data_IF_245458968762
#
_entry.id   IF_245458968762
#
_cell.length_a   1.000
_cell.length_b   1.000
_cell.length_c   1.000
_cell.angle_alpha   90.00
_cell.angle_beta   90.00
_cell.angle_gamma   90.00
#
_symmetry.space_group_name_H-M   'P 1'
#
loop_
_entity.id
_entity.type
_entity.pdbx_description
1 polymer ?
#
# COMPACT_ATOMS: atom_id res chain seq x y z
N UNK A 1 -9.71 17.29 -34.63
CA UNK A 1 -10.98 16.27 -35.24
C UNK A 1 -11.33 16.00 -33.80
N UNK A 2 -12.12 16.76 -32.85
CA UNK A 2 -12.85 16.16 -31.53
C UNK A 2 -13.61 14.93 -31.75
N UNK A 3 -13.59 14.28 -31.26
CA UNK A 3 -14.46 12.65 -30.81
C UNK A 3 -14.79 12.66 -29.09
N UNK A 4 -15.82 13.53 -28.88
CA UNK A 4 -16.81 13.85 -27.54
C UNK A 4 -16.92 12.17 -27.28
N UNK A 5 -16.10 11.46 -26.10
CA UNK A 5 -16.45 10.69 -25.71
C UNK A 5 -17.76 11.15 -24.18
N UNK A 6 -19.00 10.20 -24.60
CA UNK A 6 -20.24 10.30 -23.78
C UNK A 6 -19.39 9.71 -22.63
N UNK A 7 -19.76 10.63 -21.32
CA UNK A 7 -19.63 10.00 -19.95
C UNK A 7 -20.68 9.74 -19.35
N UNK A 8 -21.21 8.20 -19.63
CA UNK A 8 -22.18 7.85 -18.97
C UNK A 8 -22.07 7.85 -17.52
N UNK A 9 -22.88 8.92 -17.37
CA UNK A 9 -23.04 9.10 -15.54
C UNK A 9 -24.83 8.52 -15.42
N UNK A 10 -24.00 7.36 -14.88
CA UNK A 10 -24.56 6.06 -13.95
C UNK A 10 -25.58 6.94 -12.76
N UNK A 11 -26.91 7.61 -12.96
CA UNK A 11 -27.61 8.47 -11.82
C UNK A 11 -27.60 6.63 -11.25
N UNK A 12 -27.41 6.72 -10.07
CA UNK A 12 -27.82 5.60 -9.00
C UNK A 12 -29.15 6.51 -8.34
N UNK A 13 -30.66 6.18 -8.77
CA UNK A 13 -31.46 7.06 -8.38
C UNK A 13 -31.16 5.91 -6.86
N UNK A 14 -30.77 6.51 -5.46
CA UNK A 14 -31.30 5.85 -4.26
C UNK A 14 -32.64 5.90 -3.95
N UNK A 15 -33.44 5.14 -4.17
CA UNK A 15 -35.34 5.41 -3.49
C UNK A 15 -35.05 5.92 -2.54
N UNK A 16 -36.00 6.64 -2.26
CA UNK A 16 -36.35 7.38 -0.55
C UNK A 16 -37.21 6.44 -0.32
N UNK A 17 -37.10 5.46 1.10
CA UNK A 17 -37.86 4.95 1.96
C UNK A 17 -38.88 5.19 3.08
N UNK A 18 -40.18 5.23 2.53
CA UNK A 18 -41.03 5.72 3.43
C UNK A 18 -41.93 4.46 4.53
N UNK A 19 -41.60 4.59 5.42
CA UNK A 19 -42.03 3.90 6.91
C UNK A 19 -41.32 2.32 6.89
N UNK A 20 -41.33 2.14 8.41
CA UNK A 20 -40.46 0.49 8.18
C UNK A 20 -40.34 -0.65 7.69
N UNK A 21 -39.60 -0.52 6.68
CA UNK A 21 -39.52 -1.09 5.45
C UNK A 21 -38.27 -1.91 5.24
N UNK A 22 -38.44 -3.63 5.11
CA UNK A 22 -37.49 -4.33 4.73
C UNK A 22 -36.51 -3.79 4.04
N UNK A 23 -34.78 -4.39 5.04
CA UNK A 23 -33.73 -3.64 4.37
C UNK A 23 -33.41 -2.15 4.32
N UNK A 24 -33.59 -1.41 5.61
CA UNK A 24 -33.83 -0.08 6.25
C UNK A 24 -31.84 0.67 5.99
N UNK A 25 -31.51 -0.17 6.17
CA UNK A 25 -29.68 0.12 5.77
C UNK A 25 -29.24 -0.19 4.56
N UNK A 26 -30.15 -1.06 3.55
CA UNK A 26 -29.96 -1.50 2.04
C UNK A 26 -28.42 -0.48 1.29
N UNK A 27 -28.65 0.73 1.79
CA UNK A 27 -28.05 1.66 0.41
C UNK A 27 -26.45 1.85 1.33
N UNK A 28 -26.41 1.84 2.33
CA UNK A 28 -25.64 2.12 3.40
C UNK A 28 -24.53 0.91 3.48
N UNK A 29 -25.50 -0.61 3.50
CA UNK A 29 -24.79 -1.85 3.28
C UNK A 29 -24.29 -1.68 1.73
N UNK A 30 -24.43 -1.58 1.23
CA UNK A 30 -23.75 -1.03 -0.23
C UNK A 30 -22.65 -0.54 -0.41
N UNK A 31 -22.18 0.84 0.48
CA UNK A 31 -21.27 1.68 0.82
C UNK A 31 -20.36 0.64 1.86
N UNK A 32 -20.69 -0.27 2.86
CA UNK A 32 -19.81 -0.77 3.31
C UNK A 32 -19.28 -2.21 2.70
N UNK A 33 -20.01 -2.58 1.93
CA UNK A 33 -19.86 -3.59 1.13
C UNK A 33 -18.43 -3.53 -0.02
N UNK A 34 -18.78 -2.16 -0.72
CA UNK A 34 -17.30 -1.55 -1.79
C UNK A 34 -15.83 -1.43 -0.85
N UNK A 35 -16.37 -0.94 0.95
CA UNK A 35 -14.81 -1.08 1.80
C UNK A 35 -14.32 -2.01 1.93
N UNK A 36 -15.35 -2.50 2.31
CA UNK A 36 -15.07 -4.17 2.57
C UNK A 36 -14.02 -4.70 2.34
N UNK A 37 -14.98 -4.75 0.95
CA UNK A 37 -13.99 -6.02 -0.37
C UNK A 37 -12.85 -5.32 -1.00
N UNK A 38 -12.85 -3.65 -0.99
CA UNK A 38 -11.61 -3.20 -1.59
C UNK A 38 -10.56 -3.12 0.12
N UNK A 39 -10.51 -3.43 1.06
CA UNK A 39 -9.71 -3.66 2.29
C UNK A 39 -9.25 -5.28 2.22
N UNK A 40 -9.93 -5.88 1.79
CA UNK A 40 -9.76 -7.38 1.83
C UNK A 40 -8.98 -7.50 0.61
N UNK A 41 -8.48 -7.04 -0.79
CA UNK A 41 -8.38 -6.99 -1.59
C UNK A 41 -6.64 -6.60 -1.56
N UNK A 42 -6.06 -7.31 -1.94
CA UNK A 42 -4.21 -6.90 -1.88
C UNK A 42 -3.80 -5.63 -2.71
N UNK A 43 -2.84 -4.88 -2.14
CA UNK A 43 -2.64 -3.51 -3.24
C UNK A 43 -1.80 -4.18 -4.36
N UNK A 44 -2.04 -3.84 -5.77
CA UNK A 44 -1.37 -3.97 -6.97
C UNK A 44 0.76 -4.31 -6.98
N UNK A 45 1.02 -5.36 -7.70
CA UNK A 45 2.42 -5.94 -7.42
C UNK A 45 2.93 -5.13 -7.87
N UNK A 46 4.31 -4.64 -7.54
CA UNK A 46 5.24 -4.04 -7.67
C UNK A 46 5.84 -4.80 -8.67
N UNK A 47 6.38 -3.92 -9.45
CA UNK A 47 6.62 -4.58 -11.04
C UNK A 47 7.79 -3.55 -11.38
N UNK A 48 8.99 -3.68 -11.19
CA UNK A 48 10.41 -2.91 -11.53
C UNK A 48 11.08 -3.10 -13.14
N UNK A 49 10.07 -2.59 -14.45
CA UNK A 49 10.33 -2.85 -15.51
C UNK A 49 12.14 -3.06 -15.38
N UNK A 50 12.80 -1.96 -15.19
CA UNK A 50 14.61 -1.47 -16.02
C UNK A 50 15.27 -2.60 -15.07
N UNK A 51 14.97 -3.47 -14.03
CA UNK A 51 15.68 -4.29 -13.04
C UNK A 51 16.77 -4.85 -13.97
N UNK A 52 16.05 -5.98 -15.17
CA UNK A 52 17.18 -6.24 -16.00
C UNK A 52 18.53 -5.95 -16.64
N UNK A 53 17.98 -4.24 -17.21
CA UNK A 53 18.79 -3.84 -18.37
C UNK A 53 19.54 -2.89 -17.04
N UNK A 54 19.40 -2.42 -15.87
CA UNK A 54 20.43 -2.07 -14.96
C UNK A 54 21.15 -3.17 -14.61
N UNK A 55 20.80 -4.28 -14.67
CA UNK A 55 21.96 -5.69 -13.96
C UNK A 55 22.95 -5.36 -14.68
N UNK A 56 22.07 -5.45 -16.25
CA UNK A 56 23.08 -5.43 -17.15
C UNK A 56 24.24 -4.78 -17.64
N UNK A 57 23.29 -3.41 -17.50
CA UNK A 57 24.89 -2.48 -16.99
C UNK A 57 25.82 -2.39 -16.09
N UNK A 58 25.42 -2.91 -14.50
CA UNK A 58 26.66 -3.30 -14.12
C UNK A 58 27.34 -4.44 -14.29
N UNK A 59 26.92 -5.49 -14.83
CA UNK A 59 28.00 -6.63 -15.20
C UNK A 59 28.78 -5.75 -16.15
N UNK A 60 28.44 -5.29 -17.28
CA UNK A 60 29.10 -4.72 -18.79
C UNK A 60 30.49 -3.99 -18.18
N UNK A 61 29.81 -3.20 -17.04
CA UNK A 61 30.85 -2.02 -16.15
C UNK A 61 31.69 -2.78 -15.81
N UNK A 62 31.60 -3.61 -14.91
CA UNK A 62 32.49 -4.68 -14.10
C UNK A 62 33.32 -5.72 -15.07
N UNK A 63 32.69 -5.91 -16.00
CA UNK A 63 33.25 -6.57 -16.95
C UNK A 63 34.70 -6.07 -17.86
N UNK A 64 34.39 -4.32 -18.04
CA UNK A 64 35.34 -3.58 -18.72
C UNK A 64 36.57 -3.24 -18.24
N UNK A 65 36.41 -3.02 -16.56
CA UNK A 65 37.10 -2.27 -16.16
C UNK A 65 38.63 -3.17 -15.88
N UNK A 66 38.75 -4.55 -15.57
CA UNK A 66 39.74 -5.26 -15.90
C UNK A 66 40.28 -5.57 -17.07
N UNK A 67 39.63 -5.43 -18.09
CA UNK A 67 40.43 -5.27 -19.39
C UNK A 67 40.93 -4.09 -19.79
N UNK A 68 40.87 -2.92 -19.06
CA UNK A 68 40.56 -1.29 -19.05
C UNK A 68 42.33 -1.38 -18.68
N UNK A 69 42.05 -1.96 -17.27
CA UNK A 69 43.43 -2.11 -17.14
C UNK A 69 44.93 -3.06 -17.37
N UNK A 70 44.23 -3.69 -18.06
CA UNK A 70 45.01 -4.99 -18.79
C UNK A 70 45.46 -3.83 -20.03
N UNK A 71 45.15 -3.40 -20.47
CA UNK A 71 45.55 -2.18 -21.70
C UNK A 71 46.67 -1.18 -21.17
N UNK A 72 46.16 -1.12 -20.00
CA UNK A 72 47.20 0.59 -19.73
C UNK A 72 48.92 -0.20 -19.39
N UNK A 73 49.17 -1.47 -19.65
CA UNK A 73 50.48 -1.22 -19.69
C UNK A 73 51.25 -1.76 -18.63
N UNK A 74 52.34 -1.88 -18.24
CA UNK A 74 53.42 -1.57 -16.88
C UNK A 74 53.25 -0.36 -15.94
N UNK A 75 53.75 -0.73 -14.89
CA UNK A 75 53.47 0.79 -13.76
C UNK A 75 53.70 2.01 -14.66
N UNK A 76 54.76 2.12 -15.06
CA UNK A 76 55.64 2.95 -15.73
C UNK A 76 55.40 3.56 -16.62
N UNK A 77 54.11 3.41 -17.76
CA UNK A 77 53.28 3.73 -18.95
C UNK A 77 52.09 3.79 -18.74
N UNK A 78 51.29 4.09 -17.61
CA UNK A 78 49.70 4.04 -17.61
C UNK A 78 49.44 5.43 -17.40
N UNK A 79 48.35 5.07 -18.47
CA UNK A 79 47.73 6.61 -18.75
C UNK A 79 46.87 6.32 -17.70
N UNK A 80 47.35 6.63 -16.11
CA UNK A 80 46.25 7.27 -14.94
C UNK A 80 45.47 7.77 -15.07
N UNK A 81 44.96 8.41 -16.09
CA UNK A 81 44.10 9.37 -16.14
C UNK A 81 42.97 8.58 -16.81
N UNK A 82 42.98 7.33 -17.64
CA UNK A 82 41.63 6.33 -17.89
C UNK A 82 41.74 5.52 -17.24
N UNK A 83 42.26 5.11 -16.27
CA UNK A 83 41.74 3.89 -14.86
C UNK A 83 40.97 4.96 -13.94
N UNK A 84 41.74 6.02 -13.59
CA UNK A 84 40.94 7.26 -12.66
C UNK A 84 39.77 7.45 -13.34
N UNK A 85 38.99 7.94 -14.67
CA UNK A 85 38.13 8.18 -14.94
C UNK A 85 36.84 7.45 -14.80
N UNK A 86 37.72 6.07 -15.43
CA UNK A 86 36.54 4.77 -15.36
C UNK A 86 36.11 4.52 -13.80
N UNK A 87 37.27 4.40 -12.87
CA UNK A 87 36.97 4.26 -11.79
C UNK A 87 35.95 5.37 -11.08
N UNK A 88 35.97 6.57 -11.62
CA UNK A 88 34.83 7.61 -11.10
C UNK A 88 33.84 7.31 -11.74
N UNK A 89 33.48 7.05 -12.87
CA UNK A 89 32.16 6.24 -13.74
C UNK A 89 31.59 4.81 -12.91
N UNK A 90 32.78 3.94 -12.24
CA UNK A 90 31.88 2.93 -11.79
C UNK A 90 31.36 3.37 -10.32
N UNK A 91 31.89 4.18 -9.96
CA UNK A 91 31.38 4.77 -8.08
C UNK A 91 30.36 5.37 -8.29
N UNK A 92 30.52 6.10 -9.73
CA UNK A 92 28.69 6.98 -10.03
C UNK A 92 28.01 5.88 -10.28
N UNK A 93 27.94 4.89 -10.70
CA UNK A 93 27.23 3.43 -11.58
C UNK A 93 26.74 2.81 -10.43
N UNK A 94 27.59 2.37 -8.97
CA UNK A 94 27.59 1.75 -7.58
C UNK A 94 26.77 2.75 -7.06
N UNK A 95 26.95 4.16 -6.70
CA UNK A 95 25.87 5.18 -6.06
C UNK A 95 24.53 5.41 -6.39
N UNK A 96 24.66 4.69 -7.81
CA UNK A 96 22.92 5.29 -8.35
C UNK A 96 22.19 3.97 -8.22
N UNK A 97 22.94 3.07 -8.04
CA UNK A 97 22.16 1.45 -8.07
C UNK A 97 21.73 1.44 -6.24
N UNK A 98 22.91 1.33 -5.83
CA UNK A 98 22.41 1.86 -4.29
C UNK A 98 21.57 2.44 -4.00
N UNK A 99 20.82 3.71 -4.58
CA UNK A 99 19.40 4.71 -4.46
C UNK A 99 18.66 4.09 -5.24
N UNK A 100 18.59 3.64 -6.25
CA UNK A 100 17.54 2.47 -6.79
C UNK A 100 17.22 1.32 -6.27
N UNK A 101 17.96 0.86 -5.28
CA UNK A 101 18.01 -0.50 -4.44
C UNK A 101 17.13 -0.25 -3.33
N UNK A 102 17.35 1.16 -2.77
CA UNK A 102 16.91 2.07 -1.43
C UNK A 102 15.81 2.16 -1.78
N UNK A 103 15.16 2.89 -3.32
CA UNK A 103 13.58 3.09 -3.63
C UNK A 103 12.95 1.95 -3.99
N UNK A 104 13.47 0.88 -4.35
CA UNK A 104 12.92 -0.17 -4.31
C UNK A 104 12.43 -0.81 -3.18
N UNK A 105 13.20 -0.39 -2.01
CA UNK A 105 13.54 -0.86 -1.05
C UNK A 105 11.74 -0.68 -0.27
N UNK A 106 11.79 0.70 -0.02
CA UNK A 106 10.79 1.77 0.45
C UNK A 106 9.25 1.47 -0.65
N UNK A 107 9.41 1.54 -1.65
CA UNK A 107 8.41 1.08 -2.38
C UNK A 107 7.43 0.01 -1.92
N UNK A 108 8.60 -1.17 -1.47
CA UNK A 108 8.41 -2.43 -0.95
C UNK A 108 7.52 -2.59 0.84
N UNK A 109 8.21 -1.64 1.05
CA UNK A 109 8.04 -0.99 2.47
C UNK A 109 6.60 -0.30 2.78
N UNK A 110 6.62 0.66 1.74
CA UNK A 110 5.34 1.40 1.75
C UNK A 110 4.00 0.77 1.61
N UNK A 111 4.62 -0.48 0.61
CA UNK A 111 2.92 -1.62 -0.13
C UNK A 111 2.56 -2.02 1.32
N UNK A 112 3.09 -3.17 2.01
CA UNK A 112 2.99 -3.17 3.05
C UNK A 112 2.42 -2.69 4.19
N UNK A 113 2.92 -1.74 4.12
CA UNK A 113 2.23 -0.65 4.95
C UNK A 113 0.89 -0.11 4.48
N UNK A 114 0.39 -0.25 3.53
CA UNK A 114 -0.62 0.13 3.06
C UNK A 114 -1.53 -0.87 3.04
N UNK A 115 -0.72 -1.78 2.88
CA UNK A 115 -1.41 -3.60 3.43
C UNK A 115 -1.90 -3.73 4.68
N UNK A 116 -1.15 -3.23 5.70
CA UNK A 116 -1.30 -3.60 7.34
C UNK A 116 -2.52 -2.26 7.36
N UNK A 117 -2.51 -1.30 6.76
CA UNK A 117 -4.03 -0.21 7.14
C UNK A 117 -5.06 -0.62 6.79
N UNK A 118 -5.34 -1.40 5.72
CA UNK A 118 -6.43 -1.69 4.70
C UNK A 118 -6.98 -3.15 5.66
N UNK A 119 -6.04 -4.07 6.59
CA UNK A 119 -6.42 -4.86 7.34
C UNK A 119 -7.14 -4.38 8.54
N UNK A 120 -6.60 -3.15 8.95
CA UNK A 120 -7.02 -2.36 10.20
C UNK A 120 -7.86 -1.44 9.95
N UNK A 121 -8.70 -1.81 8.93
CA UNK A 121 -9.94 -0.70 8.54
C UNK A 121 -11.29 -2.06 8.49
N UNK A 122 -10.84 -3.19 8.54
CA UNK A 122 -12.00 -4.19 8.53
C UNK A 122 -11.83 -4.28 10.48
N UNK A 123 -10.23 -5.08 10.55
CA UNK A 123 -10.34 -5.66 12.40
C UNK A 123 -9.75 -4.13 13.35
N UNK A 124 -10.10 -3.41 13.02
CA UNK A 124 -9.33 -2.33 13.79
C UNK A 124 -8.13 -2.38 14.05
N UNK A 125 -7.40 -2.75 15.75
CA UNK A 125 -6.32 -2.37 15.89
C UNK A 125 -5.60 -4.33 16.24
N UNK A 126 -6.76 -5.01 15.78
CA UNK A 126 -6.42 -6.49 15.81
C UNK A 126 -5.62 -7.17 14.67
N UNK A 127 -4.45 -7.56 14.61
CA UNK A 127 -4.07 -8.46 13.28
C UNK A 127 -3.05 -6.82 13.46
N UNK A 128 -2.97 -5.93 13.68
CA UNK A 128 -2.03 -4.67 12.77
C UNK A 128 -0.83 -5.18 13.66
N UNK A 129 -0.16 -5.86 13.97
CA UNK A 129 1.54 -6.64 14.38
C UNK A 129 1.55 -7.91 13.86
N UNK A 130 2.32 -8.57 13.89
CA UNK A 130 2.89 -9.81 13.33
C UNK A 130 2.39 -10.80 14.22
N UNK A 131 2.20 -10.21 15.62
CA UNK A 131 1.71 -11.44 16.78
C UNK A 131 0.25 -11.40 16.76
N UNK A 132 -0.16 -11.06 16.10
CA UNK A 132 -2.19 -10.86 16.67
C UNK A 132 -2.58 -11.37 15.52
N UNK A 133 -2.05 -12.22 14.47
CA UNK A 133 -2.10 -13.30 13.59
C UNK A 133 -3.13 -14.42 14.38
N UNK A 134 -3.65 -14.35 15.34
CA UNK A 134 -4.37 -15.77 15.90
C UNK A 134 -5.59 -16.05 15.41
N UNK A 135 -6.32 -16.77 15.77
CA UNK A 135 -7.83 -17.25 15.46
C UNK A 135 -8.99 -15.57 16.08
N UNK A 136 -9.79 -15.16 14.89
CA UNK A 136 -10.46 -14.08 16.10
C UNK A 136 -11.47 -14.60 16.93
N UNK A 137 -11.24 -13.92 17.57
CA UNK A 137 -12.27 -14.75 18.97
C UNK A 137 -13.01 -13.74 19.87
N UNK A 138 -13.94 -14.37 20.59
CA UNK A 138 -14.81 -13.03 21.31
C UNK A 138 -14.02 -12.76 22.31
N UNK A 139 -12.89 -12.47 22.77
CA UNK A 139 -11.89 -12.25 24.12
C UNK A 139 -11.94 -10.82 24.74
N UNK A 140 -12.36 -10.57 25.81
CA UNK A 140 -12.62 -9.13 26.48
C UNK A 140 -11.26 -8.25 25.50
N UNK A 141 -10.25 -8.72 25.25
CA UNK A 141 -9.08 -8.07 24.19
C UNK A 141 -9.31 -7.61 23.07
N UNK A 142 -9.53 -8.76 22.06
CA UNK A 142 -10.37 -8.68 20.62
C UNK A 142 -11.14 -8.08 20.36
N UNK A 143 -12.12 -8.30 21.61
CA UNK A 143 -13.25 -6.98 21.26
C UNK A 143 -12.75 -5.47 22.04
N UNK A 144 -11.97 -5.08 22.43
CA UNK A 144 -11.49 -4.28 22.59
C UNK A 144 -10.51 -3.67 21.48
N UNK A 145 -10.11 -4.23 20.71
CA UNK A 145 -8.98 -3.57 19.30
C UNK A 145 -10.27 -3.31 18.47
N UNK A 146 -11.48 -4.16 18.25
CA UNK A 146 -12.43 -4.47 17.43
C UNK A 146 -13.31 -3.12 17.65
N UNK A 147 -13.95 -3.23 18.66
CA UNK A 147 -15.12 -2.38 18.63
C UNK A 147 -14.83 -1.28 19.84
N UNK A 148 -15.47 0.17 19.69
CA UNK A 148 -15.37 1.35 20.44
C UNK A 148 -15.81 1.24 22.12
N UNK A 149 -16.65 0.41 22.03
CA UNK A 149 -17.05 -0.36 23.72
C UNK A 149 -17.76 -1.85 23.88
N UNK A 150 -17.85 -1.93 25.03
CA UNK A 150 -18.46 -3.35 25.51
C UNK A 150 -19.64 -3.93 25.04
N UNK A 151 -20.43 -2.71 24.56
CA UNK A 151 -22.10 -2.87 24.64
C UNK A 151 -22.46 -2.16 23.55
N UNK A 152 -23.20 -2.59 22.69
CA UNK A 152 -24.19 -1.82 21.52
C UNK A 152 -23.89 -0.11 21.38
N UNK A 153 -24.30 0.61 22.88
CA UNK A 153 -24.69 2.15 22.97
C UNK A 153 -23.24 2.72 23.08
N UNK A 154 -22.22 2.24 23.66
CA UNK A 154 -20.67 2.31 23.70
C UNK A 154 -20.40 2.67 22.35
N UNK A 155 -20.55 1.23 21.65
CA UNK A 155 -19.40 1.12 19.93
C UNK A 155 -20.79 1.33 19.28
N UNK A 156 -21.76 2.14 19.50
CA UNK A 156 -22.35 2.03 18.30
C UNK A 156 -22.54 4.09 17.95
N UNK A 157 -22.19 4.69 19.66
CA UNK A 157 -22.02 6.14 19.21
C UNK A 157 -22.99 6.48 20.12
N UNK A 158 -24.18 5.81 20.60
CA UNK A 158 -25.35 6.37 22.17
C UNK A 158 -26.05 7.23 21.18
N UNK A 159 -26.04 7.91 21.87
CA UNK A 159 -26.86 9.87 21.36
C UNK A 159 -25.58 10.72 20.50
N UNK A 160 -24.68 9.89 20.39
CA UNK A 160 -23.42 11.14 19.85
C UNK A 160 -22.30 11.45 21.05
N UNK A 161 -22.24 10.87 21.74
CA UNK A 161 -21.93 10.73 23.13
C UNK A 161 -20.38 10.38 23.72
N UNK A 162 -20.59 9.15 22.81
CA UNK A 162 -19.53 7.93 23.24
C UNK A 162 -18.89 7.79 21.61
N UNK A 163 -17.54 7.55 21.69
CA UNK A 163 -16.95 7.25 20.25
C UNK A 163 -17.41 6.12 19.58
N UNK A 164 -17.56 5.95 18.10
CA UNK A 164 -18.01 5.39 17.38
C UNK A 164 -16.99 5.09 16.15
N UNK A 165 -16.87 3.64 15.35
CA UNK A 165 -16.19 3.55 14.00
C UNK A 165 -14.53 3.30 14.20
N UNK A 166 -14.65 2.65 15.21
CA UNK A 166 -13.39 1.59 15.54
C UNK A 166 -12.77 0.85 14.26
N UNK A 167 -13.59 -0.03 13.84
CA UNK A 167 -13.82 -0.70 12.72
C UNK A 167 -15.02 -1.03 11.79
N UNK A 168 -14.61 -1.91 10.28
CA UNK A 168 -15.51 -1.84 9.70
C UNK A 168 -16.48 -3.01 9.97
N UNK A 169 -15.89 -4.00 11.09
CA UNK A 169 -16.60 -5.02 11.59
C UNK A 169 -17.73 -4.44 13.43
N UNK A 170 -16.82 -3.46 13.73
CA UNK A 170 -17.74 -2.44 14.66
C UNK A 170 -18.91 -1.95 13.89
N UNK A 171 -18.69 -1.58 12.89
CA UNK A 171 -20.07 -0.59 12.04
C UNK A 171 -21.26 -1.49 11.52
N UNK A 172 -20.41 -2.86 10.80
CA UNK A 172 -21.35 -3.76 10.70
C UNK A 172 -22.36 -4.23 11.61
N UNK A 173 -21.68 -4.11 12.51
CA UNK A 173 -22.65 -5.00 13.70
C UNK A 173 -23.65 -4.04 14.30
N UNK A 174 -23.34 -2.54 14.10
CA UNK A 174 -24.31 -1.76 14.33
C UNK A 174 -25.48 -0.99 13.77
N UNK A 175 -24.90 -1.73 12.24
CA UNK A 175 -25.88 -1.65 11.21
C UNK A 175 -26.60 -2.41 10.62
N UNK A 176 -26.05 -3.83 11.25
CA UNK A 176 -27.15 -5.22 10.74
C UNK A 176 -26.95 -5.71 11.63
N UNK A 177 -26.77 -5.75 13.09
CA UNK A 177 -26.85 -6.45 14.08
C UNK A 177 -28.27 -6.23 15.37
N UNK A 178 -29.03 -7.03 15.42
CA UNK A 178 -29.57 -6.82 16.48
C UNK A 178 -30.02 -7.61 17.83
N UNK A 179 -30.02 -6.88 19.15
CA UNK A 179 -30.22 -8.14 20.12
C UNK A 179 -31.29 -8.58 20.90
N UNK A 180 -32.24 -8.00 19.93
CA UNK A 180 -33.69 -8.49 20.38
C UNK A 180 -34.18 -9.54 19.53
N UNK A 181 -35.11 -10.85 20.52
CA UNK A 181 -35.90 -11.66 19.57
C UNK A 181 -36.91 -11.73 18.66
N UNK A 182 -36.71 -11.82 17.52
CA UNK A 182 -37.37 -11.59 16.45
C UNK A 182 -38.40 -12.95 16.26
N UNK A 183 -39.67 -12.28 16.28
CA UNK A 183 -40.60 -12.88 15.85
C UNK A 183 -40.75 -13.84 14.94
N UNK A 184 -41.29 -15.21 14.87
CA UNK A 184 -40.71 -16.11 13.68
C UNK A 184 -41.33 -15.94 12.32
N UNK A 185 -41.29 -15.90 11.03
CA UNK A 185 -41.35 -15.57 9.83
C UNK A 185 -41.60 -14.39 9.44
N UNK A 186 -41.36 -13.09 10.23
CA UNK A 186 -40.36 -12.06 9.74
C UNK A 186 -39.29 -12.03 8.76
N UNK A 187 -39.34 -12.10 7.79
CA UNK A 187 -38.36 -11.72 6.76
C UNK A 187 -37.26 -10.29 6.83
N UNK A 188 -37.30 -9.63 7.71
CA UNK A 188 -36.68 -8.52 8.37
C UNK A 188 -35.49 -8.49 8.27
N UNK A 189 -34.55 -8.38 7.13
CA UNK A 189 -33.45 -8.22 7.43
C UNK A 189 -33.47 -6.86 7.62
N UNK A 190 -32.55 -6.07 7.92
CA UNK A 190 -32.04 -4.66 8.34
C UNK A 190 -31.27 -4.23 7.17
N UNK A 191 -30.01 -5.38 6.60
CA UNK A 191 -29.37 -5.50 5.99
C UNK A 191 -30.03 -5.22 4.64
N UNK A 192 -29.28 -6.08 3.64
CA UNK A 192 -29.88 -6.88 2.53
C UNK A 192 -29.62 -8.47 2.88
N UNK A 193 -30.22 -9.33 1.78
CA UNK A 193 -30.09 -10.84 1.32
C UNK A 193 -30.37 -11.09 2.77
N UNK A 194 -30.93 -11.18 3.58
CA UNK A 194 -32.11 -12.22 4.74
C UNK A 194 -30.67 -12.23 5.50
N UNK A 195 -29.85 -11.90 5.32
CA UNK A 195 -28.57 -11.56 6.60
C UNK A 195 -29.72 -11.11 7.98
N UNK A 196 -29.17 -12.06 8.67
CA UNK A 196 -30.27 -12.01 10.22
C UNK A 196 -28.79 -11.55 11.22
N UNK A 197 -28.37 -10.93 11.64
CA UNK A 197 -27.04 -10.94 13.11
C UNK A 197 -27.70 -10.96 14.76
N UNK A 198 -28.28 -11.97 15.02
CA UNK A 198 -28.75 -12.06 16.34
C UNK A 198 -27.39 -11.76 17.19
N UNK A 199 -26.71 -10.63 17.97
CA UNK A 199 -25.91 -10.82 19.02
C UNK A 199 -25.70 -10.05 19.90
N UNK A 200 -25.03 -10.88 21.09
CA UNK A 200 -25.04 -10.66 22.04
C UNK A 200 -25.23 -9.46 22.92
N UNK A 201 -25.84 -8.50 23.62
CA UNK A 201 -25.42 -7.18 24.02
C UNK A 201 -24.34 -6.71 24.90
N UNK A 202 -22.95 -7.95 24.88
CA UNK A 202 -21.70 -7.63 25.38
C UNK A 202 -20.85 -8.49 24.22
N UNK A 203 -21.18 -8.95 23.02
CA UNK A 203 -20.76 -8.93 22.17
C UNK A 203 -19.81 -10.29 22.33
N UNK A 204 -20.66 -11.42 23.17
CA UNK A 204 -20.16 -12.94 23.15
C UNK A 204 -20.20 -13.91 21.54
N UNK A 205 -20.91 -13.28 21.23
CA UNK A 205 -21.15 -14.04 19.35
C UNK A 205 -21.02 -13.74 18.59
N UNK A 206 -20.16 -12.10 18.31
CA UNK A 206 -20.16 -11.32 17.22
C UNK A 206 -19.45 -11.82 16.25
N UNK A 207 -18.49 -12.77 16.38
CA UNK A 207 -17.80 -13.52 15.46
C UNK A 207 -18.14 -14.29 14.53
N UNK A 208 -18.91 -15.23 15.65
CA UNK A 208 -20.53 -15.96 14.58
C UNK A 208 -20.69 -15.51 13.38
N UNK A 209 -21.60 -14.22 14.18
CA UNK A 209 -22.54 -13.47 13.70
C UNK A 209 -21.94 -12.90 11.92
N UNK A 210 -20.27 -12.63 12.74
CA UNK A 210 -19.53 -11.63 11.36
C UNK A 210 -19.34 -13.28 10.42
N UNK A 211 -19.09 -14.35 10.47
CA UNK A 211 -18.45 -15.36 9.88
C UNK A 211 -19.72 -15.82 8.95
N UNK A 212 -20.99 -15.67 9.42
CA UNK A 212 -22.17 -16.15 8.98
C UNK A 212 -22.60 -15.18 7.53
N UNK A 213 -22.15 -14.07 8.03
CA UNK A 213 -23.17 -13.02 6.91
C UNK A 213 -22.63 -12.04 6.05
N UNK A 214 -20.65 -11.85 6.36
CA UNK A 214 -20.01 -11.09 5.86
C UNK A 214 -20.10 -11.20 4.18
N UNK A 215 -19.70 -12.50 4.05
CA UNK A 215 -20.09 -13.06 2.56
C UNK A 215 -21.14 -12.54 1.87
N UNK A 216 -21.94 -13.28 2.77
CA UNK A 216 -23.74 -12.97 2.19
C UNK A 216 -24.22 -11.49 1.98
N UNK A 217 -23.76 -10.84 3.01
CA UNK A 217 -23.66 -9.14 2.26
C UNK A 217 -23.74 -8.56 1.54
N UNK A 218 -22.36 -9.26 0.38
CA UNK A 218 -21.50 -8.15 -0.38
C UNK A 218 -21.71 -9.59 -1.43
N UNK A 219 -22.76 -10.42 -1.60
CA UNK A 219 -22.51 -11.42 -3.03
C UNK A 219 -22.72 -10.98 -4.26
N UNK A 220 -23.35 -9.81 -4.30
CA UNK A 220 -23.51 -8.94 -5.67
C UNK A 220 -22.55 -7.54 -5.79
N UNK A 221 -21.79 -7.27 -5.04
CA UNK A 221 -20.96 -6.42 -4.94
C UNK A 221 -19.56 -6.74 -5.54
N UNK A 222 -19.03 -6.05 -7.13
CA UNK A 222 -17.72 -6.45 -7.17
C UNK A 222 -16.80 -6.06 -6.98
N UNK A 223 -15.44 -6.81 -6.50
CA UNK A 223 -14.27 -6.43 -5.87
C UNK A 223 -13.69 -5.10 -6.20
N UNK A 224 -13.21 -4.16 -5.82
CA UNK A 224 -12.13 -3.23 -6.12
C UNK A 224 -10.96 -3.11 -5.99
N UNK A 225 -9.62 -3.29 -6.49
CA UNK A 225 -8.60 -3.13 -6.70
C UNK A 225 -8.15 -1.82 -5.14
N UNK A 226 -7.19 -2.10 -4.61
CA UNK A 226 -6.85 -0.68 -3.63
C UNK A 226 -6.09 0.20 -4.79
N UNK A 227 -6.21 1.37 -4.71
CA UNK A 227 -5.29 2.33 -5.90
C UNK A 227 -5.54 3.57 -4.78
N UNK A 228 -5.15 4.64 -4.98
CA UNK A 228 -5.45 5.91 -4.36
C UNK A 228 -6.48 6.66 -4.58
N UNK A 229 -7.25 6.68 -5.87
CA UNK A 229 -8.53 7.23 -6.57
C UNK A 229 -9.46 6.23 -5.80
N UNK A 230 -8.92 4.66 -5.87
CA UNK A 230 -10.81 3.75 -5.62
C UNK A 230 -10.74 4.49 -3.99
N UNK A 231 -9.67 4.14 -3.07
CA UNK A 231 -10.07 4.43 -1.58
C UNK A 231 -10.52 5.68 -1.67
N UNK A 232 -9.63 7.13 -2.50
CA UNK A 232 -10.33 8.26 -2.35
C UNK A 232 -11.86 8.84 -2.76
N UNK A 233 -12.31 8.14 -3.59
CA UNK A 233 -13.78 7.66 -4.46
C UNK A 233 -14.99 6.99 -2.90
N UNK A 234 -14.50 5.88 -2.41
CA UNK A 234 -14.99 5.15 -1.21
C UNK A 234 -15.16 6.34 -0.29
N UNK A 235 -14.36 7.22 0.28
CA UNK A 235 -13.91 7.34 1.40
C UNK A 235 -15.10 8.84 0.93
N UNK A 236 -14.87 9.36 0.14
CA UNK A 236 -16.01 10.83 -0.56
C UNK A 236 -17.40 10.26 -0.45
N UNK A 237 -17.44 8.93 -0.53
CA UNK A 237 -18.85 8.17 -0.97
C UNK A 237 -19.63 8.38 0.59
N UNK A 238 -18.76 7.80 1.33
CA UNK A 238 -19.12 7.20 2.89
C UNK A 238 -19.63 8.70 3.79
N UNK A 239 -18.36 9.41 2.99
CA UNK A 239 -18.43 10.94 4.08
C UNK A 239 -19.89 11.48 3.38
N UNK A 240 -20.14 11.40 2.15
CA UNK A 240 -21.55 12.10 1.43
C UNK A 240 -22.68 11.18 1.78
N UNK A 241 -22.84 10.30 2.81
CA UNK A 241 -23.44 9.45 3.19
C UNK A 241 -24.18 9.98 4.63
N UNK A 242 -22.83 10.02 5.50
CA UNK A 242 -22.66 10.66 6.94
C UNK A 242 -22.85 12.14 6.93
N UNK A 243 -23.06 13.12 6.18
CA UNK A 243 -23.15 14.32 5.87
C UNK A 243 -24.47 14.31 5.50
N UNK A 244 -25.30 13.48 5.14
CA UNK A 244 -26.87 13.35 5.00
C UNK A 244 -27.82 13.98 6.21
N UNK A 245 -28.87 14.68 5.60
CA UNK A 245 -29.72 14.71 6.29
C UNK A 245 -31.65 14.75 5.46
N UNK A 246 -32.09 13.73 6.67
CA UNK A 246 -33.53 13.78 5.90
C UNK A 246 -34.77 13.83 6.94
N UNK A 247 -35.42 14.67 6.67
CA UNK A 247 -36.45 14.62 7.85
C UNK A 247 -37.54 13.69 8.27
N UNK A 248 -36.84 12.98 9.43
CA UNK A 248 -37.64 11.65 9.77
C UNK A 248 -36.83 10.55 9.67
N UNK A 249 -35.75 10.49 9.09
CA UNK A 249 -35.01 8.92 8.86
C UNK A 249 -33.42 9.30 8.64
N UNK A 250 -32.64 10.47 9.14
CA UNK A 250 -31.17 10.34 8.91
C UNK A 250 -30.99 11.67 9.17
N UNK A 251 -29.96 11.44 10.31
CA UNK A 251 -29.48 12.85 11.18
C UNK A 251 -27.88 12.47 10.28
N UNK A 252 -27.61 14.05 10.22
CA UNK A 252 -26.37 14.56 10.03
C UNK A 252 -24.97 13.81 11.23
N UNK A 253 -23.96 13.15 10.23
CA UNK A 253 -23.33 12.96 11.17
C UNK A 253 -23.58 11.49 11.76
N UNK A 254 -24.75 10.29 11.29
CA UNK A 254 -25.35 9.24 11.89
C UNK A 254 -25.37 8.59 10.54
N UNK A 255 -24.62 7.42 10.66
CA UNK A 255 -24.84 5.86 9.55
C UNK A 255 -25.99 5.38 9.16
N UNK A 256 -26.91 4.87 8.39
CA UNK A 256 -28.13 4.16 8.92
C UNK A 256 -29.17 4.85 9.17
N UNK A 257 -30.59 4.18 9.30
CA UNK A 257 -31.24 4.68 9.66
C UNK A 257 -31.84 4.87 11.37
N UNK A 258 -31.94 6.33 11.23
CA UNK A 258 -32.52 5.95 13.28
C UNK A 258 -34.06 7.33 12.91
N UNK A 259 -34.50 6.34 13.81
CA UNK A 259 -36.16 7.27 14.15
C UNK A 259 -35.66 8.16 15.04
N UNK A 260 -36.24 9.80 14.30
CA UNK A 260 -35.75 11.11 14.57
C UNK A 260 -37.15 11.53 16.15
N UNK A 261 -37.71 10.59 16.14
CA UNK A 261 -38.74 10.86 17.49
C UNK A 261 -37.70 10.22 18.93
N UNK A 262 -36.83 9.68 18.90
CA UNK A 262 -36.39 8.75 20.13
C UNK A 262 -34.92 9.21 19.99
N UNK A 263 -35.00 10.80 20.22
CA UNK A 263 -33.55 11.37 20.51
C UNK A 263 -32.16 10.89 19.70
N UNK A 264 -32.06 10.40 18.44
CA UNK A 264 -31.09 9.41 17.30
C UNK A 264 -30.25 9.03 18.24
N UNK A 265 -30.30 7.82 19.09
CA UNK A 265 -29.84 7.30 19.94
C UNK A 265 -29.57 5.95 18.74
N UNK A 266 -27.88 5.45 18.93
CA UNK A 266 -27.65 4.26 18.52
C UNK A 266 -27.58 3.16 18.98
N UNK A 267 -28.43 2.50 19.81
CA UNK A 267 -27.99 1.36 20.01
C UNK A 267 -28.30 -0.34 19.87
N UNK A 268 -28.93 -0.59 18.81
CA UNK A 268 -29.64 -1.33 18.27
C UNK A 268 -30.27 -2.64 19.32
N UNK A 269 -31.40 -1.59 20.38
CA UNK A 269 -31.38 -2.41 21.32
C UNK A 269 -33.20 -2.89 20.65
N UNK A 270 -33.62 -1.85 19.44
CA UNK A 270 -35.07 -1.59 18.82
C UNK A 270 -34.75 -1.31 17.80
N UNK A 271 -36.19 -1.59 16.92
CA UNK A 271 -36.31 -0.91 15.82
C UNK A 271 -35.76 -0.02 15.29
N UNK A 272 -35.23 0.82 14.39
CA UNK A 272 -35.35 1.86 14.37
C UNK A 272 -33.65 3.12 15.10
N UNK A 273 -33.12 1.96 15.58
CA UNK A 273 -31.91 2.27 16.68
C UNK A 273 -30.64 1.63 16.20
N UNK A 274 -31.25 0.98 14.78
CA UNK A 274 -29.08 0.60 14.00
C UNK A 274 -28.84 1.20 12.96
N UNK A 275 -28.05 2.32 13.60
CA UNK A 275 -26.98 2.79 13.44
C UNK A 275 -25.64 2.96 13.76
N UNK A 276 -25.26 3.81 13.27
CA UNK A 276 -23.49 4.58 13.91
C UNK A 276 -23.34 5.73 14.04
N UNK A 277 -23.51 6.21 15.09
CA UNK A 277 -23.32 7.48 15.62
C UNK A 277 -22.35 8.60 15.51
N UNK A 278 -21.24 8.76 14.61
CA UNK A 278 -20.12 9.31 14.90
C UNK A 278 -20.35 10.85 15.21
N UNK A 279 -21.17 11.49 15.92
CA UNK A 279 -21.18 12.80 16.34
C UNK A 279 -19.71 13.19 17.02
N UNK A 280 -19.70 12.23 18.51
CA UNK A 280 -18.36 12.37 18.64
C UNK A 280 -17.12 12.02 18.21
N UNK A 281 -16.77 10.80 17.50
CA UNK A 281 -15.99 10.53 16.62
C UNK A 281 -15.09 11.79 15.80
N UNK A 282 -16.52 12.60 15.17
CA UNK A 282 -16.11 13.46 13.96
C UNK A 282 -15.78 15.01 14.73
N UNK A 283 -16.09 15.07 15.59
CA UNK A 283 -15.29 15.95 16.51
C UNK A 283 -13.79 15.99 17.62
N UNK A 284 -13.33 14.57 17.36
CA UNK A 284 -12.42 14.00 17.96
C UNK A 284 -11.31 13.39 17.50
N UNK A 285 -11.13 13.72 16.22
CA UNK A 285 -9.64 12.97 14.96
C UNK A 285 -10.30 12.23 14.11
N UNK A 286 -12.06 12.33 13.93
CA UNK A 286 -12.51 11.44 12.75
C UNK A 286 -12.28 9.75 12.89
N UNK A 287 -13.08 9.45 12.20
CA UNK A 287 -13.40 8.02 11.84
C UNK A 287 -12.35 6.58 12.20
N UNK A 288 -11.92 6.08 12.63
CA UNK A 288 -10.87 5.52 12.91
C UNK A 288 -10.08 4.73 11.66
N UNK A 289 -11.23 3.51 11.61
CA UNK A 289 -11.15 3.12 10.38
C UNK A 289 -10.79 3.79 8.79
N UNK A 290 -11.66 5.16 8.64
CA UNK A 290 -11.25 5.69 8.10
C UNK A 290 -10.03 6.90 7.59
N UNK A 291 -9.35 6.85 8.77
CA UNK A 291 -8.32 7.46 9.03
C UNK A 291 -7.28 6.04 8.54
N UNK A 292 -7.21 4.87 8.87
CA UNK A 292 -6.48 3.33 8.40
C UNK A 292 -6.82 3.95 6.56
N UNK A 293 -7.97 3.88 6.22
CA UNK A 293 -7.91 4.27 4.52
C UNK A 293 -7.10 5.25 3.97
N UNK A 294 -7.50 6.31 4.80
CA UNK A 294 -6.66 7.43 4.18
C UNK A 294 -5.23 7.42 4.12
N UNK A 295 -4.80 6.72 5.45
CA UNK A 295 -2.68 6.25 5.32
C UNK A 295 -2.50 5.62 4.32
N UNK A 296 -3.74 4.54 3.94
CA UNK A 296 -3.57 3.46 2.98
C UNK A 296 -3.29 4.06 1.57
N UNK A 297 -4.23 4.58 1.52
CA UNK A 297 -4.30 5.44 0.24
C UNK A 297 -2.73 6.25 -0.23
N UNK A 298 -2.43 6.99 1.33
CA UNK A 298 -1.20 7.71 1.10
C UNK A 298 0.17 6.84 1.30
N UNK A 299 0.27 6.12 1.36
CA UNK A 299 1.60 4.33 1.07
C UNK A 299 1.32 4.33 -0.27
N UNK A 300 0.32 3.82 -0.66
CA UNK A 300 -0.02 3.47 -1.84
C UNK A 300 0.53 4.65 -3.21
N UNK A 301 0.24 5.81 -2.52
CA UNK A 301 0.86 6.89 -3.49
C UNK A 301 2.58 7.37 -3.45
N UNK A 302 2.60 6.70 -1.98
CA UNK A 302 4.25 7.06 -1.69
C UNK A 302 4.90 6.19 -2.36
N UNK A 303 4.40 4.65 -2.50
CA UNK A 303 5.27 3.26 -2.88
C UNK A 303 4.99 3.61 -4.54
N UNK A 304 4.22 4.18 -5.35
CA UNK A 304 3.99 4.62 -6.74
C UNK A 304 4.94 5.50 -6.96
N UNK A 305 5.45 6.59 -6.78
CA UNK A 305 6.08 7.69 -6.46
C UNK A 305 7.68 7.11 -6.47
N UNK A 306 8.14 5.96 -5.37
CA UNK A 306 9.48 5.86 -5.39
C UNK A 306 9.58 4.54 -6.52
N UNK A 307 8.93 4.09 -6.46
CA UNK A 307 8.65 3.20 -7.86
C UNK A 307 9.31 3.61 -8.70
N UNK A 308 8.21 5.04 -9.23
CA UNK A 308 8.90 5.49 -10.66
C UNK A 308 10.13 6.66 -10.31
N UNK A 309 10.84 6.64 -9.20
CA UNK A 309 11.86 7.61 -8.99
C UNK A 309 13.25 6.04 -9.31
N UNK A 310 12.61 5.11 -8.96
CA UNK A 310 13.64 4.24 -9.16
C UNK A 310 14.06 3.97 -10.74
N UNK A 311 12.54 3.70 -11.24
CA UNK A 311 12.95 3.52 -12.92
C UNK A 311 13.25 5.09 -13.65
N UNK A 312 13.71 5.65 -13.15
CA UNK A 312 13.56 6.97 -13.49
C UNK A 312 15.29 6.85 -13.34
N UNK A 313 15.80 6.43 -13.20
CA UNK A 313 17.71 6.80 -12.86
C UNK A 313 18.33 6.06 -14.20
N UNK A 314 17.47 5.05 -14.84
CA UNK A 314 17.77 4.02 -16.18
C UNK A 314 18.58 5.05 -17.19
N UNK A 315 18.03 6.32 -17.38
CA UNK A 315 19.07 6.86 -18.76
C UNK A 315 20.08 7.43 -18.51
N UNK A 316 20.44 7.92 -17.35
CA UNK A 316 21.53 8.11 -15.96
C UNK A 316 22.50 7.33 -16.24
N UNK A 317 22.17 5.40 -15.86
CA UNK A 317 23.31 4.69 -15.94
C UNK A 317 22.96 4.03 -17.34
N UNK A 318 22.42 4.59 -18.59
CA UNK A 318 22.95 4.45 -19.77
C UNK A 318 23.40 4.89 -20.33
N UNK A 319 23.95 6.58 -20.17
CA UNK A 319 24.69 7.33 -19.90
C UNK A 319 26.56 7.21 -19.13
N UNK A 320 26.15 6.67 -18.22
CA UNK A 320 27.58 5.88 -17.95
C UNK A 320 28.17 4.64 -18.61
N UNK A 321 27.06 3.66 -18.49
CA UNK A 321 27.65 2.58 -19.73
C UNK A 321 28.54 3.12 -20.78
N UNK A 322 27.77 4.01 -21.40
CA UNK A 322 28.49 4.40 -23.10
C UNK A 322 29.23 5.25 -22.41
N UNK A 323 29.74 5.93 -21.28
CA UNK A 323 31.13 6.46 -21.57
C UNK A 323 32.01 5.19 -20.71
N UNK A 324 31.83 4.66 -20.33
CA UNK A 324 32.07 3.16 -19.69
C UNK A 324 33.18 2.69 -21.27
N UNK A 325 32.22 2.45 -21.95
CA UNK A 325 32.73 1.17 -23.21
C UNK A 325 33.62 2.40 -24.08
N UNK A 326 33.17 3.94 -24.20
CA UNK A 326 33.94 4.77 -24.94
C UNK A 326 35.62 4.42 -24.74
N UNK A 327 35.67 4.46 -23.13
CA UNK A 327 37.14 4.63 -22.36
C UNK A 327 37.47 3.10 -22.45
N UNK A 328 36.77 2.32 -22.86
CA UNK A 328 37.66 0.97 -22.77
C UNK A 328 37.78 0.85 -24.64
N UNK A 329 36.97 1.38 -25.68
CA UNK A 329 37.39 1.41 -26.99
C UNK A 329 38.96 2.96 -26.53
N UNK A 330 38.94 3.55 -26.31
CA UNK A 330 40.18 4.43 -26.28
C UNK A 330 41.20 4.07 -25.63
N UNK A 331 41.40 3.13 -24.58
CA UNK A 331 42.22 2.10 -23.86
C UNK A 331 42.93 1.21 -25.17
N UNK A 332 41.91 0.64 -25.72
CA UNK A 332 42.34 -0.38 -26.77
C UNK A 332 43.16 0.19 -28.25
N UNK A 333 42.74 1.87 -28.39
CA UNK A 333 43.44 2.77 -29.53
C UNK A 333 45.22 2.44 -28.99
N UNK A 334 44.63 3.15 -27.65
CA UNK A 334 45.82 3.60 -27.10
C UNK A 334 46.98 2.65 -27.14
N UNK A 335 46.41 1.32 -26.81
CA UNK A 335 47.31 0.25 -26.40
C UNK A 335 48.22 -0.15 -27.88
N UNK A 336 47.47 0.07 -29.20
CA UNK A 336 48.16 -0.36 -30.09
C UNK A 336 48.86 0.93 -30.91
N UNK A 337 49.04 1.96 -30.13
CA UNK A 337 49.88 2.95 -30.80
C UNK A 337 51.74 2.87 -30.66
N UNK A 338 51.97 2.95 -31.53
CA UNK A 338 53.69 2.39 -31.28
C UNK A 338 54.12 3.39 -30.54
N UNK A 339 54.93 2.99 -29.57
CA UNK A 339 55.31 3.81 -28.43
C UNK A 339 56.60 4.37 -28.84
N UNK A 340 56.26 5.97 -29.39
CA UNK A 340 57.31 6.41 -29.24
C UNK A 340 58.97 6.46 -28.75
N UNK A 341 59.91 5.36 -29.70
CA UNK A 341 61.26 5.64 -28.82
C UNK A 341 61.77 6.56 -28.95
N UNK A 342 62.07 6.94 -27.52
CA UNK A 342 62.88 7.93 -27.69
C UNK A 342 64.29 8.01 -28.20
N UNK A 343 64.20 8.75 -29.04
CA UNK A 343 65.26 9.55 -29.88
C UNK A 343 66.60 10.05 -29.52
N UNK A 344 67.63 9.21 -28.76
CA UNK A 344 69.07 9.35 -28.20
C UNK A 344 69.07 10.41 -28.89
N UNK A 345 68.23 11.74 -28.90
CA UNK A 345 69.05 13.10 -29.82
C UNK A 345 69.73 13.57 -28.89
N UNK A 346 71.08 13.62 -28.86
CA UNK A 346 72.16 14.52 -28.52
C UNK A 346 71.92 15.70 -29.19
N UNK A 347 71.95 16.55 -27.67
CA UNK A 347 71.92 17.96 -27.33
C UNK A 347 71.88 18.73 -28.33
N UNK A 348 70.94 19.71 -28.25
CA UNK A 348 70.97 21.42 -28.25
C UNK A 348 70.14 22.54 -27.66
N UNK A 349 70.84 23.31 -26.68
CA UNK A 349 70.22 24.20 -26.05
C UNK A 349 69.02 25.02 -26.75
N UNK A 350 68.36 25.28 -26.07
CA UNK A 350 67.10 26.58 -26.34
C UNK A 350 66.56 26.80 -24.92
N UNK A 351 66.59 28.13 -24.44
CA UNK A 351 65.75 28.20 -23.07
C UNK A 351 64.61 28.66 -22.41
N UNK A 352 64.54 28.71 -21.38
CA UNK A 352 63.48 29.22 -20.18
C UNK A 352 61.96 29.17 -20.82
N UNK A 353 61.02 28.70 -19.90
CA UNK A 353 60.50 29.37 -18.92
C UNK A 353 59.78 29.24 -17.73
N UNK A 354 59.76 29.39 -16.87
CA UNK A 354 59.45 28.51 -15.31
C UNK A 354 57.30 28.92 -15.28
N UNK A 355 57.41 28.06 -14.72
CA UNK A 355 56.06 27.90 -13.37
C UNK A 355 55.83 26.73 -12.55
N UNK A 356 56.15 27.27 -11.62
CA UNK A 356 55.95 27.08 -10.00
C UNK A 356 54.75 26.86 -9.40
N UNK A 357 53.79 25.58 -9.05
CA UNK A 357 53.28 25.14 -8.52
C UNK A 357 53.10 23.53 -7.77
N UNK A 358 53.14 23.56 -6.74
CA UNK A 358 52.61 23.20 -5.46
C UNK A 358 52.22 21.13 -6.17
N UNK A 359 53.10 20.81 -5.10
CA UNK A 359 52.92 19.46 -4.55
C UNK A 359 51.80 19.48 -3.25
N UNK A 360 50.46 18.59 -3.22
CA UNK A 360 49.76 18.13 -2.27
C UNK A 360 49.97 16.58 -2.51
N UNK A 361 50.57 16.18 -1.34
CA UNK A 361 50.84 14.48 -1.21
C UNK A 361 49.14 13.98 -0.79
N UNK A 362 48.72 13.28 -1.81
CA UNK A 362 47.82 12.00 -1.06
C UNK A 362 48.00 10.66 -1.15
N UNK A 363 47.95 9.83 0.17
CA UNK A 363 48.32 8.74 0.35
C UNK A 363 47.38 7.60 -0.49
N UNK A 364 47.64 6.78 -1.50
CA UNK A 364 46.42 5.89 -1.83
C UNK A 364 46.59 4.76 -0.93
N UNK A 365 45.57 4.41 -0.31
CA UNK A 365 45.23 3.12 0.38
C UNK A 365 44.53 2.20 -0.44
N UNK A 366 44.56 1.66 -1.34
CA UNK A 366 44.19 0.37 -2.18
C UNK A 366 43.49 -0.51 -1.18
N UNK A 367 42.07 -0.58 -0.77
CA UNK A 367 41.27 -2.29 -0.13
C UNK A 367 40.47 -2.30 -1.65
N UNK A 368 41.03 -3.43 -2.02
CA UNK A 368 39.67 -4.36 -3.18
C UNK A 368 39.42 -5.26 -1.57
N UNK A 369 38.17 -4.76 -1.98
CA UNK A 369 37.13 -5.28 -1.40
C UNK A 369 36.61 -6.47 -2.16
N UNK A 370 36.40 -7.30 -1.92
CA UNK A 370 35.91 -8.83 -2.64
C UNK A 370 34.52 -8.61 -2.15
N UNK A 371 33.57 -8.67 -3.17
CA UNK A 371 32.23 -8.44 -2.70
C UNK A 371 31.45 -9.91 -2.92
N UNK A 372 31.12 -10.37 -1.75
CA UNK A 372 30.63 -11.46 -1.36
C UNK A 372 29.11 -10.89 -2.05
N UNK A 373 28.61 -11.50 -3.02
CA UNK A 373 27.35 -12.33 -3.52
C UNK A 373 26.57 -12.86 -2.26
N UNK A 374 26.14 -12.11 -1.16
CA UNK A 374 24.88 -12.24 -0.32
C UNK A 374 23.66 -12.37 -1.40
N UNK A 375 23.61 -13.46 -1.59
CA UNK A 375 22.37 -14.03 -1.93
C UNK A 375 21.10 -13.82 -0.90
N UNK A 376 21.04 -12.44 -0.25
CA UNK A 376 19.51 -12.34 0.15
C UNK A 376 18.49 -13.40 -0.59
N UNK A 377 18.17 -14.07 0.12
CA UNK A 377 16.98 -15.04 -0.57
C UNK A 377 16.60 -14.46 0.69
N UNK A 378 15.94 -13.13 0.74
CA UNK A 378 14.80 -13.22 1.57
C UNK A 378 13.68 -13.79 0.94
N UNK A 379 13.48 -14.68 1.37
CA UNK A 379 12.06 -15.74 1.02
C UNK A 379 11.25 -14.46 1.59
N UNK A 380 10.41 -13.84 0.27
CA UNK A 380 8.98 -14.05 0.66
C UNK A 380 8.47 -15.20 1.41
N UNK A 381 8.62 -15.13 2.59
CA UNK A 381 7.40 -15.79 2.92
C UNK A 381 6.37 -14.16 2.76
N UNK A 382 5.68 -14.50 1.85
CA UNK A 382 4.47 -14.45 1.28
C UNK A 382 3.65 -14.87 2.51
N UNK A 383 3.78 -14.22 3.98
CA UNK A 383 2.63 -14.21 4.80
C UNK A 383 1.13 -14.66 3.84
N UNK A 384 0.66 -15.48 3.00
CA UNK A 384 -0.46 -15.55 2.43
C UNK A 384 -1.19 -15.34 3.18
N UNK A 385 -1.70 -14.30 3.94
CA UNK A 385 -2.65 -14.15 4.61
C UNK A 385 -3.41 -15.14 4.19
N UNK A 386 -3.39 -16.66 5.08
CA UNK A 386 -4.52 -17.80 4.73
C UNK A 386 -5.66 -17.47 6.19
N UNK A 387 -6.67 -16.28 5.76
CA UNK A 387 -8.18 -16.34 5.93
C UNK A 387 -8.36 -17.13 5.19
N UNK A 388 -8.18 -17.90 4.31
CA UNK A 388 -9.27 -19.44 3.35
C UNK A 388 -9.86 -19.97 4.57
N UNK A 389 -11.17 -19.11 4.51
CA UNK A 389 -12.50 -20.01 4.90
C UNK A 389 -12.12 -21.41 4.91
N UNK A 390 -12.28 -22.94 5.67
CA UNK A 390 -12.79 -23.81 5.27
C UNK A 390 -13.32 -23.96 4.47
N UNK A 391 -13.55 -24.04 2.87
CA UNK A 391 -14.31 -24.03 1.91
C UNK A 391 -14.19 -26.12 2.06
N UNK A 392 -14.99 -26.85 3.06
CA UNK A 392 -15.25 -28.25 3.02
C UNK A 392 -17.01 -27.93 3.17
N UNK A 393 -17.72 -27.69 2.17
CA UNK A 393 -19.05 -28.06 1.80
C UNK A 393 -18.53 -29.28 0.68
N UNK A 394 -18.83 -30.51 0.95
CA UNK A 394 -19.34 -31.50 -0.27
C UNK A 394 -20.51 -31.43 -0.83
N UNK A 395 -20.26 -31.21 -2.03
CA UNK A 395 -20.88 -31.50 -3.40
C UNK A 395 -21.28 -32.65 -3.31
N UNK A 396 -22.19 -33.10 -2.09
CA UNK A 396 -23.17 -34.65 -2.47
C UNK A 396 -24.39 -34.27 -3.23
N UNK A 397 -24.20 -34.37 -5.03
CA UNK A 397 -25.69 -34.42 -5.92
C UNK A 397 -25.58 -36.19 -5.39
N UNK A 398 -26.88 -36.38 -5.21
CA UNK A 398 -27.46 -37.91 -5.31
C UNK A 398 -28.90 -37.30 -6.35
N UNK A 399 -29.26 -38.33 -7.06
CA UNK A 399 -30.36 -38.40 -8.01
C UNK A 399 -31.50 -39.12 -6.99
#
# INVERSE_FOLDING_TARGET
MLQRGEALLLFFFLRLPTGLTKNENEGESEIFCQIRLLAENDPEKLVFGNEEREKQIMRQIEKVGPEIHGLVGKADQRDGSLIAKFYAIAQEVKRLMENVKDLRREATKKRLSAKRHLHQVIFGEYGGEAEDMGELGPSAETISKIFSGTTFQESCGGKGDTPAGKSLINDFICLCAHSFQKKANDDKSICKYNVDTTVDANFKNWTAAWHENNHRICVNTPPLTPNPQNIRKLVALFERAVEREQTGSQVKGVFGFVNNNEKNECNTTKVGSTCVNYIHTLSHGGIEWVNHLKNASQDLQDMARYAEESESSLPQLEMLEYNALLLYEEAKYSAHLPHATPSNGTDTNSSNESYQESATNSTNSSQEGEFEEEEEGEENKDITWNGRLPWHIFFLMVF
#
